data_IF_636684135077
#
_entry.id   IF_636684135077
#
_cell.length_a   1.000
_cell.length_b   1.000
_cell.length_c   1.000
_cell.angle_alpha   90.00
_cell.angle_beta   90.00
_cell.angle_gamma   90.00
#
_symmetry.space_group_name_H-M   'P 1'
#
loop_
_entity.id
_entity.type
_entity.pdbx_description
1 polymer ?
#
# COMPACT_ATOMS: atom_id res chain seq x y z
N UNK A 1 8.72 -3.50 11.26
CA UNK A 1 8.06 -4.80 11.46
C UNK A 1 9.09 -5.76 11.86
N UNK A 2 8.83 -6.54 12.97
CA UNK A 2 9.54 -7.57 13.23
C UNK A 2 10.16 -8.45 11.94
N UNK A 3 10.90 -8.38 11.11
CA UNK A 3 11.23 -8.84 9.98
C UNK A 3 10.83 -10.41 9.95
N UNK A 4 10.03 -10.55 9.34
CA UNK A 4 9.43 -12.43 8.94
C UNK A 4 10.60 -13.02 8.41
N UNK A 5 11.03 -12.64 8.04
CA UNK A 5 12.82 -13.52 8.18
C UNK A 5 13.05 -14.67 9.31
N UNK A 6 12.69 -14.46 10.59
CA UNK A 6 12.57 -15.73 11.12
C UNK A 6 11.31 -15.60 12.13
N UNK A 7 10.35 -15.82 10.77
CA UNK A 7 9.17 -17.13 11.27
C UNK A 7 9.44 -18.13 11.96
N UNK A 8 10.38 -18.83 11.84
CA UNK A 8 10.79 -20.58 12.30
C UNK A 8 11.72 -20.12 12.75
N UNK A 9 11.86 -20.29 14.49
CA UNK A 9 13.18 -20.50 15.13
C UNK A 9 13.84 -21.91 14.36
N UNK A 10 15.34 -22.14 13.62
CA UNK A 10 15.99 -22.65 13.76
C UNK A 10 15.73 -24.22 13.85
N UNK A 11 15.85 -24.78 15.06
CA UNK A 11 15.71 -25.52 15.90
C UNK A 11 14.20 -26.26 15.70
N UNK A 12 13.35 -25.78 15.20
CA UNK A 12 12.03 -26.69 14.92
C UNK A 12 12.59 -27.70 13.47
N UNK A 13 13.30 -27.55 12.63
CA UNK A 13 13.54 -27.69 11.59
C UNK A 13 14.39 -29.21 11.99
N UNK A 14 15.16 -29.46 13.00
CA UNK A 14 15.67 -30.02 13.70
C UNK A 14 14.76 -31.43 14.31
N UNK A 15 13.72 -31.13 14.59
CA UNK A 15 12.50 -32.43 14.80
C UNK A 15 11.47 -32.62 13.77
N UNK A 16 11.69 -32.49 13.06
CA UNK A 16 11.36 -33.03 11.67
C UNK A 16 12.59 -33.96 10.95
N UNK A 17 13.60 -34.40 12.15
CA UNK A 17 14.49 -35.50 11.35
C UNK A 17 13.41 -36.46 10.56
N UNK A 18 13.94 -37.74 9.78
CA UNK A 18 13.50 -39.19 9.45
C UNK A 18 13.38 -39.92 10.32
N UNK A 19 14.09 -40.03 11.70
CA UNK A 19 13.76 -40.19 13.05
C UNK A 19 13.22 -40.26 13.68
N UNK A 20 12.30 -39.09 13.66
CA UNK A 20 11.50 -38.66 14.04
C UNK A 20 10.35 -39.48 14.29
N UNK A 21 9.45 -39.98 15.17
CA UNK A 21 7.91 -41.08 14.54
C UNK A 21 7.48 -40.06 14.36
N UNK A 22 6.67 -40.36 13.09
CA UNK A 22 5.74 -39.53 12.21
C UNK A 22 4.55 -38.71 12.68
N UNK A 23 3.89 -39.02 14.09
CA UNK A 23 2.84 -38.68 14.85
C UNK A 23 3.46 -36.80 15.98
N UNK A 24 4.92 -37.29 16.36
CA UNK A 24 5.58 -36.56 17.08
C UNK A 24 5.96 -35.47 15.97
N UNK A 25 6.32 -36.29 14.83
CA UNK A 25 6.86 -35.08 13.62
C UNK A 25 5.83 -33.54 12.92
N UNK A 26 4.35 -34.55 13.45
CA UNK A 26 3.43 -33.67 12.84
C UNK A 26 2.68 -33.29 13.73
N UNK A 27 3.01 -33.56 15.10
CA UNK A 27 2.92 -32.10 16.54
C UNK A 27 3.44 -31.06 15.70
N UNK A 28 4.88 -31.89 16.09
CA UNK A 28 5.91 -30.39 16.19
C UNK A 28 5.87 -29.58 14.91
N UNK A 29 5.13 -29.67 13.87
CA UNK A 29 5.28 -28.86 12.35
C UNK A 29 3.69 -28.28 13.28
N UNK A 30 3.27 -29.13 13.66
CA UNK A 30 1.66 -27.95 13.81
C UNK A 30 1.95 -26.69 14.65
N UNK A 31 2.49 -27.17 15.91
CA UNK A 31 3.17 -26.28 16.76
C UNK A 31 3.91 -25.02 16.30
N UNK A 32 4.86 -25.54 15.20
CA UNK A 32 5.81 -24.62 14.55
C UNK A 32 4.65 -23.68 13.87
N UNK A 33 4.13 -23.73 12.90
CA UNK A 33 3.44 -23.35 12.04
C UNK A 33 2.48 -22.25 12.94
N UNK A 34 1.53 -22.92 14.12
CA UNK A 34 0.81 -22.02 14.90
C UNK A 34 1.66 -20.90 15.90
N UNK A 35 2.53 -21.16 15.98
CA UNK A 35 3.42 -20.30 16.74
C UNK A 35 4.11 -18.99 15.41
N UNK A 36 4.57 -19.74 14.29
CA UNK A 36 4.88 -18.78 13.23
C UNK A 36 3.43 -17.79 12.84
N UNK A 37 2.19 -18.16 13.20
CA UNK A 37 0.96 -17.32 12.91
C UNK A 37 0.33 -16.56 14.08
N UNK A 38 1.31 -16.77 15.07
CA UNK A 38 0.80 -16.07 16.24
C UNK A 38 1.99 -15.05 16.21
N UNK A 39 3.16 -14.77 15.82
CA UNK A 39 3.98 -13.89 16.00
C UNK A 39 3.77 -12.99 14.55
N UNK A 40 3.14 -13.31 13.73
CA UNK A 40 2.40 -12.75 12.22
C UNK A 40 1.58 -11.72 13.14
N UNK A 41 0.71 -12.27 13.83
CA UNK A 41 -0.47 -11.73 13.95
C UNK A 41 -0.32 -10.40 15.26
N UNK A 42 1.18 -10.71 15.86
CA UNK A 42 1.39 -10.24 17.08
C UNK A 42 2.45 -9.05 16.75
N UNK A 43 2.99 -9.02 15.17
CA UNK A 43 4.14 -8.34 14.61
C UNK A 43 2.59 -7.36 14.08
N UNK A 44 2.25 -7.28 13.45
CA UNK A 44 0.84 -6.46 12.86
C UNK A 44 0.16 -5.97 13.66
N UNK A 45 0.02 -6.63 14.92
CA UNK A 45 -0.69 -5.82 15.74
C UNK A 45 0.17 -4.49 16.29
N UNK A 46 1.00 -5.01 16.84
CA UNK A 46 2.33 -3.85 16.89
C UNK A 46 2.25 -2.70 16.07
N UNK A 47 2.85 -3.26 15.03
CA UNK A 47 2.34 -2.34 13.65
C UNK A 47 0.70 -1.58 13.46
N UNK A 48 -0.07 -1.81 13.57
CA UNK A 48 -1.68 -0.84 13.78
C UNK A 48 -1.14 0.25 14.94
N UNK A 49 -0.58 -0.34 16.22
CA UNK A 49 -0.65 0.86 17.08
C UNK A 49 0.31 1.62 17.17
N UNK A 50 1.27 1.42 16.23
CA UNK A 50 2.40 2.13 15.59
C UNK A 50 2.07 2.91 14.93
N UNK A 51 1.45 2.29 13.87
CA UNK A 51 0.87 3.59 12.81
C UNK A 51 -0.34 4.09 13.24
N UNK A 52 -1.11 4.32 14.11
CA UNK A 52 -2.18 5.15 14.90
C UNK A 52 -1.06 5.90 15.54
N UNK A 53 0.06 5.32 16.39
CA UNK A 53 0.56 6.72 16.57
C UNK A 53 1.12 7.70 16.04
N UNK A 54 2.15 7.55 15.31
CA UNK A 54 2.21 8.18 14.43
C UNK A 54 1.49 8.96 13.29
N UNK A 55 0.30 8.55 13.10
CA UNK A 55 -0.66 9.47 12.41
C UNK A 55 -1.24 10.57 13.21
N UNK A 56 -1.12 9.85 14.74
CA UNK A 56 -1.92 11.10 16.04
C UNK A 56 -0.97 12.32 15.92
N UNK A 57 0.50 11.92 15.92
CA UNK A 57 2.22 13.27 15.73
C UNK A 57 1.58 14.43 15.22
N UNK A 58 0.43 14.39 13.76
CA UNK A 58 0.62 15.42 13.39
C UNK A 58 1.86 15.99 12.55
N UNK A 59 3.03 15.13 12.79
CA UNK A 59 4.84 15.86 12.19
C UNK A 59 4.84 15.22 11.02
N UNK A 60 4.44 15.94 10.19
CA UNK A 60 4.61 16.30 8.44
C UNK A 60 6.31 15.00 8.46
N UNK A 61 6.67 15.33 9.29
CA UNK A 61 8.19 14.78 9.05
C UNK A 61 8.01 12.55 9.46
N UNK A 62 7.42 12.59 9.62
CA UNK A 62 6.63 11.10 9.14
C UNK A 62 6.24 10.73 7.96
N UNK A 63 5.64 11.29 7.29
CA UNK A 63 5.27 11.09 5.81
C UNK A 63 5.84 10.48 4.66
N UNK A 64 7.43 11.00 4.81
CA UNK A 64 8.43 10.52 3.78
C UNK A 64 8.67 8.90 4.19
N UNK A 65 8.44 8.97 5.31
CA UNK A 65 9.21 7.55 5.74
C UNK A 65 7.86 6.28 6.05
N UNK A 66 7.02 6.67 6.13
CA UNK A 66 5.83 6.36 5.69
C UNK A 66 5.61 5.59 4.61
N UNK A 67 5.79 6.72 3.48
CA UNK A 67 5.97 6.97 1.89
C UNK A 67 6.63 5.71 1.87
N UNK A 68 7.86 5.67 2.14
CA UNK A 68 8.71 4.55 1.85
C UNK A 68 8.84 3.37 2.56
N UNK A 69 8.28 3.23 3.64
CA UNK A 69 7.91 2.01 4.22
C UNK A 69 6.85 1.46 3.45
N UNK A 70 5.53 1.90 2.87
CA UNK A 70 4.58 1.81 1.89
C UNK A 70 5.32 1.14 0.69
N UNK A 71 6.03 1.90 -0.21
CA UNK A 71 6.45 1.70 -1.29
C UNK A 71 7.05 0.51 -1.36
N UNK A 72 8.57 0.34 -0.74
CA UNK A 72 9.66 -0.19 -0.74
C UNK A 72 9.57 -1.38 0.37
N UNK A 73 9.47 -0.47 1.71
CA UNK A 73 9.37 -1.76 3.35
C UNK A 73 8.35 -3.04 2.87
N UNK A 74 7.44 -2.75 2.89
CA UNK A 74 6.47 -3.37 2.56
C UNK A 74 6.50 -4.75 1.79
N UNK A 75 6.62 -4.30 0.65
CA UNK A 75 6.55 -5.21 -0.55
C UNK A 75 8.05 -6.09 -0.45
N UNK A 76 8.96 -5.41 -0.05
CA UNK A 76 9.77 -6.01 0.25
C UNK A 76 10.22 -7.05 1.36
N UNK A 77 9.71 -6.96 2.61
CA UNK A 77 9.02 -7.46 3.83
C UNK A 77 8.51 -8.76 3.13
N UNK A 78 7.56 -8.26 2.21
CA UNK A 78 6.70 -9.37 2.13
C UNK A 78 6.92 -10.64 0.91
N UNK A 79 8.07 -9.75 0.23
CA UNK A 79 9.00 -11.01 -0.54
C UNK A 79 9.58 -11.86 0.14
N UNK A 80 10.28 -11.28 1.51
CA UNK A 80 11.31 -11.95 2.23
C UNK A 80 10.91 -13.16 2.89
N UNK A 81 9.61 -12.61 3.23
CA UNK A 81 8.44 -13.43 4.48
C UNK A 81 8.31 -14.88 3.26
N UNK A 82 7.61 -14.86 1.91
CA UNK A 82 7.58 -15.65 1.12
C UNK A 82 8.76 -16.56 1.17
N UNK A 83 9.52 -16.32 0.65
CA UNK A 83 10.74 -16.62 0.72
C UNK A 83 11.46 -17.31 1.48
N UNK A 84 11.18 -16.95 2.74
CA UNK A 84 11.24 -17.93 3.73
C UNK A 84 10.72 -19.23 4.01
N UNK A 85 9.32 -19.14 3.85
CA UNK A 85 8.34 -20.15 4.10
C UNK A 85 8.48 -21.49 2.89
N UNK A 86 9.29 -20.78 1.46
CA UNK A 86 9.16 -21.51 0.41
C UNK A 86 10.54 -22.43 0.28
N UNK A 87 11.53 -21.90 1.44
CA UNK A 87 12.68 -22.32 1.83
C UNK A 87 12.38 -23.45 3.03
N UNK A 88 11.64 -23.24 3.52
CA UNK A 88 11.07 -24.44 4.83
C UNK A 88 10.32 -25.68 4.16
N UNK A 89 9.38 -24.86 3.08
CA UNK A 89 8.58 -25.98 2.06
C UNK A 89 9.51 -26.85 1.54
N UNK A 90 10.68 -26.65 1.02
CA UNK A 90 11.84 -26.93 0.12
C UNK A 90 12.41 -28.10 1.18
N UNK A 91 12.67 -28.08 2.34
CA UNK A 91 13.67 -28.69 3.05
C UNK A 91 13.01 -29.81 3.63
N UNK A 92 10.99 -29.49 3.88
CA UNK A 92 10.18 -30.44 4.65
C UNK A 92 9.76 -31.15 3.40
N UNK A 93 9.43 -30.74 2.06
CA UNK A 93 9.20 -31.71 1.13
C UNK A 93 10.07 -32.86 1.11
N UNK A 94 10.98 -32.80 1.20
CA UNK A 94 11.92 -33.89 1.58
C UNK A 94 12.59 -34.83 2.24
N UNK A 95 12.02 -34.39 3.21
CA UNK A 95 11.83 -35.14 4.72
C UNK A 95 10.55 -35.60 4.92
N UNK A 96 9.22 -35.45 4.99
CA UNK A 96 8.21 -35.39 5.32
C UNK A 96 7.02 -34.88 4.33
N UNK A 97 6.85 -35.19 3.45
CA UNK A 97 6.18 -34.61 2.31
C UNK A 97 4.78 -34.36 2.26
N UNK A 98 3.89 -35.00 3.45
CA UNK A 98 2.56 -35.38 4.11
C UNK A 98 2.88 -33.47 5.10
N UNK A 99 3.60 -33.39 5.49
CA UNK A 99 3.51 -31.47 5.91
C UNK A 99 3.16 -30.40 5.04
N UNK A 100 3.13 -30.94 3.98
CA UNK A 100 2.82 -29.58 2.72
C UNK A 100 1.65 -28.98 2.62
N UNK A 101 0.75 -30.01 3.27
CA UNK A 101 -0.55 -29.03 3.31
C UNK A 101 -0.67 -28.25 4.49
N UNK A 102 0.19 -28.14 5.38
CA UNK A 102 0.01 -27.18 6.63
C UNK A 102 0.78 -25.58 5.88
N UNK A 103 1.10 -25.62 4.93
CA UNK A 103 1.97 -24.25 4.58
C UNK A 103 0.86 -23.25 4.00
N UNK A 104 0.48 -23.74 3.08
CA UNK A 104 -0.60 -22.80 2.04
C UNK A 104 -1.46 -21.88 2.83
N UNK A 105 -1.88 -22.33 4.14
CA UNK A 105 -2.38 -21.34 5.48
C UNK A 105 -1.97 -20.34 5.70
N UNK A 106 -0.51 -20.32 5.81
CA UNK A 106 0.94 -20.10 6.33
C UNK A 106 0.90 -18.80 5.80
N UNK A 107 1.05 -18.73 4.06
CA UNK A 107 1.42 -18.25 2.92
C UNK A 107 0.14 -17.27 3.01
N UNK A 108 -0.95 -17.57 2.79
CA UNK A 108 -2.10 -16.77 2.64
C UNK A 108 -2.17 -15.63 3.70
N UNK A 109 -2.15 -15.90 5.19
CA UNK A 109 -1.90 -15.46 6.48
C UNK A 109 -1.24 -14.23 6.46
N UNK A 110 0.18 -14.22 5.70
CA UNK A 110 1.15 -13.33 5.30
C UNK A 110 0.92 -12.64 4.42
N UNK A 111 0.53 -12.74 3.54
CA UNK A 111 -0.11 -11.83 2.38
C UNK A 111 -1.30 -10.47 3.05
N UNK A 112 -2.38 -11.18 3.76
CA UNK A 112 -3.38 -10.65 4.29
C UNK A 112 -2.40 -9.45 5.48
N UNK A 113 -1.50 -10.39 6.04
CA UNK A 113 -1.13 -9.45 6.93
C UNK A 113 -0.32 -8.17 6.74
N UNK A 114 0.41 -8.61 5.16
CA UNK A 114 0.81 -7.44 4.71
C UNK A 114 0.41 -6.72 4.21
N UNK A 115 -0.85 -6.67 3.53
CA UNK A 115 -1.80 -6.04 3.00
C UNK A 115 -2.66 -5.14 4.12
N UNK A 116 -2.91 -5.68 5.33
CA UNK A 116 -3.11 -4.88 6.07
C UNK A 116 -2.19 -3.42 6.58
N UNK A 117 -0.69 -4.06 7.08
CA UNK A 117 -0.28 -3.61 7.60
C UNK A 117 0.14 -2.42 6.27
N UNK A 118 0.30 -2.22 5.16
CA UNK A 118 0.55 -0.98 4.35
C UNK A 118 -1.19 -0.85 4.05
N UNK A 119 -2.01 -1.00 4.28
CA UNK A 119 -3.27 0.03 4.42
C UNK A 119 -2.85 0.73 5.69
N UNK A 120 -3.07 0.65 7.07
CA UNK A 120 -2.73 0.89 8.47
C UNK A 120 -1.99 2.23 8.15
N UNK A 121 -0.27 1.68 7.68
CA UNK A 121 0.63 3.14 6.85
C UNK A 121 -0.29 3.90 6.22
N UNK A 122 -0.39 3.31 4.92
CA UNK A 122 -1.68 4.35 3.54
C UNK A 122 -1.89 5.48 5.40
N UNK A 123 -3.26 4.65 5.63
CA UNK A 123 -3.71 5.81 6.67
C UNK A 123 -3.59 6.88 7.74
N UNK A 124 -2.59 6.32 8.17
CA UNK A 124 -1.18 6.97 8.94
C UNK A 124 -0.68 7.93 8.39
N UNK A 125 -0.02 8.20 7.06
CA UNK A 125 0.03 9.06 6.44
C UNK A 125 -0.54 9.75 5.81
N UNK A 126 -2.04 9.42 5.33
CA UNK A 126 -3.06 10.31 5.04
C UNK A 126 -3.46 11.30 6.11
N UNK A 127 -3.30 10.92 7.43
CA UNK A 127 -3.54 11.93 8.46
C UNK A 127 -3.27 13.16 8.85
N UNK A 128 -1.63 12.31 8.41
CA UNK A 128 -0.58 13.24 9.08
C UNK A 128 -0.79 14.20 7.36
N UNK A 129 -0.70 13.74 6.04
CA UNK A 129 -0.83 14.97 5.17
C UNK A 129 -2.22 16.10 5.13
N UNK A 130 -3.47 15.06 5.52
CA UNK A 130 -4.19 16.14 6.06
C UNK A 130 -4.38 17.10 7.13
N UNK A 131 -3.41 16.86 8.27
CA UNK A 131 -2.60 17.59 9.15
C UNK A 131 -1.88 19.10 8.63
N UNK A 132 -1.23 18.46 8.09
CA UNK A 132 -0.04 19.34 6.94
C UNK A 132 -1.29 20.37 6.13
N UNK A 133 -2.24 19.83 5.54
CA UNK A 133 -2.41 20.84 5.04
C UNK A 133 -3.52 22.08 5.28
N UNK A 134 -3.94 21.59 6.40
CA UNK A 134 -5.17 22.38 7.39
C UNK A 134 -3.66 23.28 7.85
N UNK A 135 -2.45 22.80 8.41
CA UNK A 135 -1.74 23.93 8.97
C UNK A 135 -0.99 24.73 7.83
N UNK A 136 -0.54 24.44 6.51
CA UNK A 136 0.02 25.39 5.34
C UNK A 136 -1.34 25.09 3.91
N UNK A 137 -2.18 25.85 4.08
CA UNK A 137 -3.42 25.80 2.49
C UNK A 137 -2.31 26.25 1.55
N UNK A 138 -2.29 25.62 1.17
CA UNK A 138 -1.20 26.32 -0.31
C UNK A 138 0.31 25.72 -1.10
N UNK A 139 1.08 25.17 0.03
CA UNK A 139 2.67 24.43 0.12
C UNK A 139 2.72 23.05 -0.77
N UNK A 140 3.48 23.48 -1.47
CA UNK A 140 4.12 21.77 -1.64
C UNK A 140 3.61 20.66 -1.87
N UNK A 141 2.40 20.10 -2.17
CA UNK A 141 1.82 18.56 -1.82
C UNK A 141 3.75 17.76 -2.31
N UNK A 142 3.69 17.34 -1.68
CA UNK A 142 4.68 16.03 -1.58
C UNK A 142 4.46 14.92 -2.67
N UNK A 143 5.27 14.43 -3.81
CA UNK A 143 4.80 13.48 -4.16
C UNK A 143 3.71 12.51 -3.74
N UNK A 144 3.07 11.82 -4.51
CA UNK A 144 2.02 11.50 -3.18
C UNK A 144 2.27 9.85 -4.06
N UNK A 145 3.04 8.93 -4.03
CA UNK A 145 2.81 7.56 -4.64
C UNK A 145 2.66 6.82 -3.30
N UNK A 146 1.80 5.98 -3.00
CA UNK A 146 1.05 5.33 -1.78
C UNK A 146 -0.46 4.45 -1.68
N UNK A 147 -0.33 3.85 -0.91
CA UNK A 147 -1.32 2.31 -0.55
C UNK A 147 -3.07 3.21 -0.84
N UNK A 148 -2.69 4.26 -0.57
CA UNK A 148 -4.46 5.21 -0.68
C UNK A 148 -4.16 5.97 -1.57
N UNK A 149 -3.29 6.22 -2.81
CA UNK A 149 -3.05 6.83 -3.61
C UNK A 149 -3.38 6.28 -4.88
N UNK A 150 -4.21 6.40 -5.55
CA UNK A 150 -4.03 5.96 -7.19
C UNK A 150 -3.57 6.82 -8.38
N UNK A 151 -3.38 8.31 -7.71
CA UNK A 151 -2.61 8.97 -8.78
C UNK A 151 -1.51 9.64 -8.68
N UNK A 152 -0.91 10.29 -9.52
CA UNK A 152 0.43 10.84 -9.47
C UNK A 152 0.60 11.94 -10.33
N UNK A 153 1.05 13.44 -9.81
CA UNK A 153 0.85 14.67 -10.30
C UNK A 153 2.84 14.60 -11.48
N UNK A 154 2.28 14.57 -13.32
CA UNK A 154 3.34 15.13 -13.50
C UNK A 154 4.30 16.03 -13.22
N UNK A 155 5.60 16.08 -13.99
CA UNK A 155 6.61 17.26 -13.42
C UNK A 155 5.61 17.96 -14.74
N UNK A 156 5.34 18.24 -15.72
CA UNK A 156 4.51 19.06 -16.63
C UNK A 156 3.61 20.14 -15.72
N UNK A 157 2.90 18.96 -14.79
CA UNK A 157 1.43 19.97 -14.23
C UNK A 157 1.84 20.44 -13.62
N UNK A 158 2.73 20.44 -12.31
CA UNK A 158 3.03 21.39 -11.58
C UNK A 158 3.49 23.04 -11.92
N UNK A 159 3.77 22.90 -12.82
CA UNK A 159 4.21 24.14 -14.05
C UNK A 159 3.65 24.57 -14.64
N UNK A 160 2.25 23.54 -14.81
CA UNK A 160 1.03 24.34 -15.55
C UNK A 160 0.21 25.02 -14.59
N UNK A 161 -0.04 23.83 -13.67
CA UNK A 161 -1.38 24.15 -12.75
C UNK A 161 -0.86 25.69 -12.00
N UNK A 162 0.17 26.05 -11.69
CA UNK A 162 0.81 27.07 -11.26
C UNK A 162 0.18 28.50 -11.78
N UNK A 163 0.36 28.10 -13.40
CA UNK A 163 -0.23 29.23 -14.61
C UNK A 163 -1.01 29.44 -14.51
N UNK A 164 -1.87 28.38 -14.39
CA UNK A 164 -3.51 27.96 -14.95
C UNK A 164 -5.04 28.16 -14.28
N UNK A 165 -4.11 28.07 -12.53
CA UNK A 165 -4.98 28.11 -11.29
C UNK A 165 -4.93 28.82 -10.50
N UNK A 166 -5.62 29.55 -9.96
CA UNK A 166 -5.94 30.41 -8.91
C UNK A 166 -5.29 30.06 -7.56
N UNK A 167 -4.36 30.75 -6.47
CA UNK A 167 -4.82 30.04 -5.32
C UNK A 167 -5.43 28.61 -4.56
N UNK A 168 -6.76 29.76 -4.43
CA UNK A 168 -7.98 29.27 -4.60
C UNK A 168 -8.16 27.53 -5.37
N UNK A 169 -8.15 27.84 -6.35
CA UNK A 169 -8.52 26.84 -7.32
C UNK A 169 -7.94 25.24 -7.25
N UNK A 170 -6.39 25.69 -7.01
CA UNK A 170 -5.24 24.52 -6.78
C UNK A 170 -5.66 24.03 -5.66
N UNK A 171 -6.03 24.81 -4.64
CA UNK A 171 -7.07 24.10 -3.28
C UNK A 171 -8.15 23.13 -3.33
N UNK A 172 -8.97 23.35 -4.31
CA UNK A 172 -9.78 22.64 -4.44
C UNK A 172 -9.54 21.26 -5.29
N UNK A 173 -8.38 21.79 -6.62
CA UNK A 173 -8.15 20.54 -7.29
C UNK A 173 -7.31 19.80 -6.99
N UNK A 174 -6.75 20.03 -5.42
CA UNK A 174 -5.63 19.50 -4.65
C UNK A 174 -6.52 18.12 -4.01
N UNK A 175 -7.40 19.09 -3.55
CA UNK A 175 -8.97 17.91 -2.58
C UNK A 175 -9.62 17.08 -3.93
N UNK A 176 -9.98 17.59 -5.11
CA UNK A 176 -10.54 16.52 -5.64
C UNK A 176 -9.49 15.15 -6.14
N UNK A 177 -8.53 15.74 -6.63
CA UNK A 177 -7.27 14.54 -6.92
C UNK A 177 -7.49 13.60 -5.67
N UNK A 178 -7.22 14.36 -4.17
CA UNK A 178 -6.67 13.59 -2.83
C UNK A 178 -7.60 12.09 -3.02
N UNK A 179 -9.47 12.50 -3.56
CA UNK A 179 -10.46 11.38 -3.79
C UNK A 179 -10.56 10.44 -4.76
N UNK A 180 -9.54 10.89 -5.80
CA UNK A 180 -9.39 9.69 -6.20
C UNK A 180 -8.71 8.76 -6.04
N UNK A 181 -7.95 8.71 -4.98
CA UNK A 181 -7.45 7.53 -4.20
C UNK A 181 -8.82 6.52 -3.55
N UNK A 182 -9.71 7.11 -3.07
CA UNK A 182 -10.96 6.39 -2.46
C UNK A 182 -11.35 5.24 -3.34
N UNK A 183 -11.79 4.26 -2.95
CA UNK A 183 -12.18 3.00 -3.45
C UNK A 183 -13.84 2.75 -2.85
N UNK A 184 -14.84 2.70 -3.67
CA UNK A 184 -14.87 2.89 -4.88
C UNK A 184 -14.57 4.40 -4.96
N UNK A 185 -13.91 4.77 -6.06
CA UNK A 185 -13.91 6.20 -6.57
C UNK A 185 -15.40 7.29 -6.84
N UNK A 186 -15.38 7.90 -6.43
CA UNK A 186 -16.22 8.70 -5.79
C UNK A 186 -17.40 9.86 -7.66
N UNK A 187 -18.46 8.93 -7.70
CA UNK A 187 -19.33 9.33 -9.02
C UNK A 187 -19.05 10.98 -8.98
N UNK A 188 -19.14 12.08 -7.83
CA UNK A 188 -18.85 12.99 -7.92
C UNK A 188 -17.99 14.12 -9.34
N UNK A 189 -16.49 13.06 -9.11
CA UNK A 189 -15.23 13.36 -9.61
C UNK A 189 -15.95 12.73 -11.47
N UNK A 190 -16.90 12.78 -11.54
CA UNK A 190 -17.40 12.32 -12.87
C UNK A 190 -16.08 12.05 -13.93
N UNK A 191 -15.46 10.80 -13.26
CA UNK A 191 -14.54 9.80 -14.03
C UNK A 191 -14.83 9.52 -14.94
N UNK A 192 -14.65 10.17 -16.53
CA UNK A 192 -14.22 9.50 -18.01
C UNK A 192 -13.60 9.56 -18.77
N UNK A 193 -13.60 8.15 -19.51
CA UNK A 193 -12.67 8.66 -21.00
C UNK A 193 -12.64 9.76 -21.71
N UNK A 194 -11.23 10.06 -22.44
CA UNK A 194 -11.06 10.68 -23.23
C UNK A 194 -10.38 9.92 -24.58
N UNK A 195 -10.12 10.97 -26.05
CA UNK A 195 -9.73 10.07 -26.89
C UNK A 195 -8.01 10.00 -27.25
N UNK A 196 -7.70 9.13 -27.24
CA UNK A 196 -6.03 9.02 -27.70
C UNK A 196 -5.49 8.28 -25.30
N UNK A 197 -6.70 7.60 -25.04
CA UNK A 197 -6.06 6.60 -23.75
C UNK A 197 -6.22 7.61 -22.52
N UNK A 198 -6.64 8.98 -23.16
CA UNK A 198 -6.52 9.93 -21.72
C UNK A 198 -8.15 9.65 -21.22
N UNK A 199 -7.65 10.57 -19.46
CA UNK A 199 -9.24 10.34 -19.05
C UNK A 199 -9.57 11.60 -18.24
N UNK A 200 -10.42 12.10 -17.78
CA UNK A 200 -10.94 13.13 -16.99
C UNK A 200 -11.69 12.94 -15.84
N UNK A 201 -11.23 13.84 -14.91
CA UNK A 201 -12.29 14.32 -13.90
C UNK A 201 -12.60 15.42 -13.48
N UNK A 202 -13.47 16.09 -12.45
CA UNK A 202 -13.65 17.43 -11.51
C UNK A 202 -12.46 17.39 -11.11
N UNK A 203 -12.25 18.69 -11.32
CA UNK A 203 -11.16 19.41 -10.20
C UNK A 203 -11.41 20.65 -9.25
N UNK A 204 -13.02 20.78 -9.28
CA UNK A 204 -13.65 21.66 -8.58
C UNK A 204 -13.86 22.66 -9.25
N UNK A 205 -15.01 23.79 -8.97
CA UNK A 205 -15.05 24.81 -9.51
C UNK A 205 -15.42 24.53 -10.95
N UNK A 206 -14.93 25.40 -11.74
CA UNK A 206 -14.86 25.24 -13.53
C UNK A 206 -13.58 24.17 -13.73
N UNK A 207 -13.14 23.69 -13.30
CA UNK A 207 -11.91 22.95 -13.46
C UNK A 207 -11.90 21.50 -13.66
N UNK A 208 -11.34 20.70 -14.73
CA UNK A 208 -10.85 19.93 -14.58
C UNK A 208 -9.65 19.08 -15.06
N UNK A 209 -8.96 17.96 -14.79
CA UNK A 209 -8.11 17.24 -14.51
C UNK A 209 -7.80 16.28 -15.88
N UNK A 210 -7.15 16.70 -16.58
CA UNK A 210 -6.57 15.32 -17.55
C UNK A 210 -5.98 14.69 -16.97
N UNK A 211 -6.03 13.01 -17.19
CA UNK A 211 -5.45 12.05 -16.71
C UNK A 211 -4.98 10.80 -17.59
N UNK A 212 -3.69 10.72 -17.38
CA UNK A 212 -3.26 8.85 -18.60
C UNK A 212 -3.20 7.97 -17.13
N UNK A 213 -4.08 6.76 -17.90
CA UNK A 213 -3.79 5.59 -17.10
C UNK A 213 -2.80 4.95 -17.17
N UNK A 214 -2.05 4.42 -16.10
CA UNK A 214 -0.84 3.48 -15.87
C UNK A 214 -1.17 2.27 -14.93
N UNK A 215 -0.15 1.10 -14.97
CA UNK A 215 -0.84 0.13 -14.16
C UNK A 215 0.29 -0.03 -13.25
N UNK A 216 0.14 -0.32 -11.99
CA UNK A 216 0.84 -1.02 -10.97
C UNK A 216 0.58 -2.60 -10.58
N UNK A 217 1.17 -2.88 -9.83
CA UNK A 217 1.11 -4.18 -8.91
C UNK A 217 -0.27 -4.20 -7.85
N UNK A 218 -0.58 -3.33 -8.11
CA UNK A 218 -2.37 -2.99 -7.43
C UNK A 218 -3.29 -2.30 -8.19
N UNK A 219 -2.90 -2.37 -9.53
CA UNK A 219 -4.09 -2.09 -10.59
C UNK A 219 -3.72 -1.02 -11.11
N UNK A 220 -5.25 -0.29 -11.59
CA UNK A 220 -5.07 0.91 -12.35
C UNK A 220 -4.73 2.43 -11.21
N UNK A 221 -3.79 3.32 -12.60
CA UNK A 221 -3.10 4.34 -11.60
C UNK A 221 -3.33 5.63 -12.61
N UNK A 222 -3.61 6.87 -12.17
CA UNK A 222 -4.44 7.72 -12.52
C UNK A 222 -3.11 9.33 -12.52
N UNK A 223 -2.03 8.84 -14.18
CA UNK A 223 -1.00 10.01 -14.12
C UNK A 223 -1.68 11.47 -14.14
N UNK A 224 -1.86 13.17 -13.54
CA UNK A 224 -2.05 13.95 -13.69
C UNK A 224 -1.20 14.64 -14.99
N UNK A 225 -1.88 14.70 -16.03
CA UNK A 225 -1.03 15.62 -16.94
C UNK A 225 -1.25 17.11 -17.19
N UNK A 226 -2.44 17.23 -16.58
CA UNK A 226 -3.00 18.82 -17.05
C UNK A 226 -4.00 19.23 -15.94
N UNK A 227 -4.55 20.29 -16.02
CA UNK A 227 -5.66 21.13 -15.37
C UNK A 227 -5.93 21.98 -16.42
N UNK A 228 -7.36 22.31 -16.32
CA UNK A 228 -7.78 23.39 -17.41
C UNK A 228 -9.07 23.68 -17.08
N UNK A 229 -10.12 24.01 -18.05
CA UNK A 229 -11.27 24.33 -17.72
C UNK A 229 -12.50 23.23 -17.85
N UNK A 230 -13.07 23.05 -17.13
CA UNK A 230 -14.53 22.03 -17.17
C UNK A 230 -15.11 23.49 -18.17
N UNK A 231 -15.23 22.84 -19.52
CA UNK A 231 -15.65 23.00 -20.81
C UNK A 231 -16.86 22.08 -21.01
N UNK A 232 -18.01 22.09 -21.12
CA UNK A 232 -19.17 20.88 -21.03
C UNK A 232 -19.45 20.87 -22.42
N UNK A 233 -18.40 21.44 -23.20
CA UNK A 233 -18.90 21.82 -25.16
C UNK A 233 -17.08 20.92 -25.69
N UNK A 234 -17.23 20.02 -26.38
CA UNK A 234 -16.46 19.20 -27.65
C UNK A 234 -15.78 20.83 -28.30
N UNK A 235 -14.14 20.57 -28.30
CA UNK A 235 -13.51 20.95 -29.65
C UNK A 235 -11.99 20.45 -29.24
N UNK A 236 -11.63 19.30 -29.84
CA UNK A 236 -9.98 19.20 -30.13
C UNK A 236 -10.19 19.47 -31.69
#
# INVERSE_FOLDING_TARGET
>A
MPTTHRLFAEAWLADLSADTPRDRALDAARSGIDAALARIDAALAGWRAHAEALGATGDPAHIAPLLRAETDGFPQAAGAADGAVHDVMRRVAFKRRELMPLFPPLLDRIRVAHGEAALHCGAARWRLMAARTLADPGGPSSPVQGYGTRYVKSDRFDARALQSLSAADRVRADRALKRLGESPIPEELDLRPLDGGLWTIKAGGRNRFILRTASDRRGALYVVEDAGLWSGTEEL
#
